data_IF_168677929636
#
_entry.id   IF_168677929636
#
_cell.length_a   1.000
_cell.length_b   1.000
_cell.length_c   1.000
_cell.angle_alpha   90.00
_cell.angle_beta   90.00
_cell.angle_gamma   90.00
#
_symmetry.space_group_name_H-M   'P 1'
#
loop_
_entity.id
_entity.type
_entity.pdbx_description
1 polymer ?
#
# COMPACT_ATOMS: atom_id res chain seq x y z
N UNK A 1 -4.12 23.29 23.81
CA UNK A 1 -4.39 22.80 22.94
C UNK A 1 -3.84 21.43 22.22
N UNK A 2 -5.40 20.86 22.17
CA UNK A 2 -5.20 19.19 21.65
C UNK A 2 -4.59 19.13 19.90
N UNK A 3 -3.20 18.62 20.23
CA UNK A 3 -2.57 18.56 18.60
C UNK A 3 -3.70 17.09 18.10
N UNK A 4 -4.44 17.27 17.62
CA UNK A 4 -5.46 16.35 16.34
C UNK A 4 -3.75 14.88 16.35
N UNK A 5 -3.75 14.16 16.67
CA UNK A 5 -3.02 13.10 16.75
C UNK A 5 -3.33 12.86 15.46
N UNK A 6 -3.08 13.06 14.04
CA UNK A 6 -3.44 12.31 12.95
C UNK A 6 -3.28 11.40 12.61
N UNK A 7 -3.83 9.81 12.84
CA UNK A 7 -3.58 8.63 12.76
C UNK A 7 -2.95 8.20 10.96
N UNK A 8 -2.00 8.00 10.87
CA UNK A 8 -1.08 8.01 9.38
C UNK A 8 -2.16 6.14 9.04
N UNK A 9 -2.34 5.98 9.56
CA UNK A 9 -3.42 4.53 9.08
C UNK A 9 -4.44 3.84 10.07
N UNK A 10 -5.47 3.78 9.69
CA UNK A 10 -6.89 3.48 10.51
C UNK A 10 -7.74 2.62 9.79
N UNK A 11 -7.72 1.57 10.79
CA UNK A 11 -9.08 0.81 10.16
C UNK A 11 -9.98 0.59 10.68
N UNK A 12 -11.27 0.48 10.70
CA UNK A 12 -12.92 0.29 11.21
C UNK A 12 -13.61 -0.96 10.91
N UNK A 13 -13.68 -1.80 11.26
CA UNK A 13 -14.48 -3.00 11.50
C UNK A 13 -13.73 -3.55 9.76
N UNK A 14 -12.86 -3.59 9.97
CA UNK A 14 -12.19 -4.51 8.40
C UNK A 14 -12.12 -5.79 8.21
N UNK A 15 -12.93 -6.56 7.12
CA UNK A 15 -12.71 -7.45 6.93
C UNK A 15 -12.14 -7.68 6.23
N UNK A 16 -11.11 -8.83 5.68
CA UNK A 16 -10.04 -8.97 4.81
C UNK A 16 -10.16 -10.53 4.03
N UNK A 17 -9.88 -10.51 2.92
CA UNK A 17 -10.50 -12.07 2.10
C UNK A 17 -9.88 -11.86 0.95
N UNK A 18 -10.63 -12.66 0.47
CA UNK A 18 -11.08 -12.93 -1.27
C UNK A 18 -12.18 -12.89 -2.21
N UNK A 19 -12.49 -12.19 -3.09
CA UNK A 19 -13.51 -11.63 -3.15
C UNK A 19 -13.79 -12.45 -4.55
N UNK A 20 -14.57 -13.68 -5.27
CA UNK A 20 -14.51 -13.99 -6.44
C UNK A 20 -15.63 -13.78 -6.99
N UNK A 21 -16.25 -13.91 -8.34
CA UNK A 21 -17.55 -14.04 -9.02
C UNK A 21 -18.85 -14.40 -8.10
N UNK A 22 -18.31 -15.57 -7.81
CA UNK A 22 -19.46 -16.56 -7.11
C UNK A 22 -19.22 -17.08 -5.36
N UNK A 23 -18.15 -16.35 -4.70
CA UNK A 23 -17.47 -16.54 -3.25
C UNK A 23 -17.04 -15.58 -2.94
N UNK A 24 -17.24 -15.45 -1.32
CA UNK A 24 -16.55 -14.39 -0.68
C UNK A 24 -15.30 -15.29 0.19
N UNK A 25 -14.07 -15.72 0.17
CA UNK A 25 -13.36 -15.95 1.32
C UNK A 25 -13.01 -15.23 2.14
N UNK A 26 -13.29 -14.97 3.39
CA UNK A 26 -13.10 -13.92 4.55
C UNK A 26 -12.45 -14.80 5.16
N UNK A 27 -10.91 -14.31 5.42
CA UNK A 27 -9.51 -14.82 6.12
C UNK A 27 -9.68 -14.49 7.39
N UNK A 28 -9.95 -13.07 8.11
CA UNK A 28 -9.73 -12.45 9.37
C UNK A 28 -11.21 -11.14 9.22
N UNK A 29 -11.89 -10.79 10.27
CA UNK A 29 -12.73 -10.29 10.37
C UNK A 29 -12.85 -9.13 11.74
N UNK A 30 -13.46 -8.05 11.96
CA UNK A 30 -13.28 -7.29 12.79
C UNK A 30 -11.89 -6.41 13.15
N UNK A 31 -11.20 -6.70 12.23
CA UNK A 31 -10.05 -5.38 12.24
C UNK A 31 -9.58 -4.14 12.53
N UNK A 32 -9.33 -3.22 13.22
CA UNK A 32 -9.20 -2.37 13.93
C UNK A 32 -8.44 -1.55 14.53
N UNK A 33 -7.69 -0.82 13.66
CA UNK A 33 -6.03 -0.57 14.14
C UNK A 33 -6.22 0.95 14.04
N UNK A 34 -4.95 1.42 14.98
CA UNK A 34 -4.88 2.89 14.60
C UNK A 34 -3.22 2.95 14.44
N UNK A 35 -2.26 3.45 13.65
CA UNK A 35 -1.28 3.29 13.62
C UNK A 35 -0.68 4.90 13.28
N UNK A 36 0.36 5.53 13.87
CA UNK A 36 0.67 7.39 14.25
C UNK A 36 2.02 7.03 13.27
N UNK A 37 2.08 8.11 13.19
CA UNK A 37 3.51 8.64 12.57
C UNK A 37 4.34 8.32 13.31
N UNK A 38 5.32 7.78 13.16
CA UNK A 38 6.86 6.97 13.55
C UNK A 38 6.36 5.78 14.16
N UNK A 39 5.37 5.03 13.90
CA UNK A 39 5.34 3.63 14.51
C UNK A 39 6.20 2.57 13.95
N UNK A 40 6.90 2.01 14.61
CA UNK A 40 7.17 0.26 13.85
C UNK A 40 6.38 -0.17 14.69
N UNK A 41 5.82 -1.29 13.54
CA UNK A 41 4.41 -2.24 14.08
C UNK A 41 4.63 -3.78 13.34
N UNK A 42 5.02 -4.89 14.26
CA UNK A 42 5.15 -5.84 13.79
C UNK A 42 4.39 -6.74 13.33
N UNK A 43 3.24 -7.30 12.44
CA UNK A 43 2.89 -8.48 12.37
C UNK A 43 3.17 -9.48 12.32
N UNK A 44 2.48 -10.75 13.45
CA UNK A 44 2.84 -11.72 13.60
C UNK A 44 1.82 -12.92 13.81
N UNK A 45 2.30 -14.10 13.46
CA UNK A 45 1.30 -14.90 12.89
C UNK A 45 1.60 -16.54 12.47
N UNK A 46 0.77 -17.28 12.24
CA UNK A 46 0.99 -18.24 11.33
C UNK A 46 1.05 -18.19 9.69
N UNK A 47 2.00 -18.52 9.21
CA UNK A 47 1.64 -18.96 7.61
C UNK A 47 0.60 -19.38 7.20
N UNK A 48 -0.23 -18.37 6.40
CA UNK A 48 -1.60 -18.13 6.09
C UNK A 48 -2.61 -17.68 6.69
N UNK A 49 -2.26 -17.19 7.85
CA UNK A 49 -3.03 -16.72 8.26
C UNK A 49 -3.62 -15.18 8.03
N UNK A 50 -3.74 -15.07 6.74
CA UNK A 50 -3.50 -13.22 5.86
C UNK A 50 -2.71 -12.49 6.31
N UNK A 51 -1.17 -12.07 6.75
CA UNK A 51 -1.05 -10.81 7.35
C UNK A 51 -0.25 -10.61 5.25
N UNK A 52 -0.19 -11.28 4.95
CA UNK A 52 0.14 -10.54 3.19
C UNK A 52 -1.13 -9.98 2.84
N UNK A 53 -2.24 -10.58 3.20
CA UNK A 53 -3.88 -10.43 2.89
C UNK A 53 -4.36 -8.76 3.15
N UNK A 54 -3.62 -8.68 4.57
CA UNK A 54 -3.71 -7.52 5.64
C UNK A 54 -2.99 -6.41 4.68
N UNK A 55 -1.49 -6.74 4.62
CA UNK A 55 -0.65 -5.58 3.85
C UNK A 55 -1.30 -5.08 2.61
N UNK A 56 -1.62 -5.77 1.79
CA UNK A 56 -1.90 -5.89 0.74
C UNK A 56 -4.02 -4.73 0.62
N UNK A 57 -4.21 -4.94 1.54
CA UNK A 57 -5.51 -4.42 2.02
C UNK A 57 -5.44 -3.09 2.71
N UNK A 58 -4.16 -2.70 3.96
CA UNK A 58 -4.04 -1.76 4.05
C UNK A 58 -3.15 -0.72 3.04
N UNK A 59 -2.95 -1.32 1.78
CA UNK A 59 -2.21 -0.26 0.92
C UNK A 59 -2.86 0.05 -0.38
N UNK A 60 -4.22 -0.47 -0.40
CA UNK A 60 -5.23 -0.56 -1.66
C UNK A 60 -4.93 -1.30 -2.70
N UNK A 61 -3.97 -2.69 -2.50
CA UNK A 61 -3.67 -2.90 -3.79
C UNK A 61 -4.58 -4.61 -3.64
N UNK A 62 -5.22 -4.75 -2.34
CA UNK A 62 -6.64 -5.51 -2.53
C UNK A 62 -8.01 -4.91 -2.18
N UNK A 63 -8.72 -5.02 -2.80
CA UNK A 63 -10.04 -4.19 -2.01
C UNK A 63 -10.22 -5.24 -0.31
N UNK A 64 -10.98 -4.44 0.49
CA UNK A 64 -11.39 -5.33 1.80
C UNK A 64 -12.68 -6.01 1.38
N UNK A 65 -13.19 -7.23 1.71
CA UNK A 65 -14.10 -7.68 2.27
C UNK A 65 -15.45 -6.91 2.49
N UNK A 66 -15.15 -6.27 3.46
CA UNK A 66 -16.10 -5.00 4.19
C UNK A 66 -15.49 -4.34 5.40
N UNK A 67 -15.77 -3.13 5.81
CA UNK A 67 -15.13 -1.95 6.52
C UNK A 67 -14.52 -1.45 5.96
N UNK A 68 -13.36 -0.57 6.50
CA UNK A 68 -12.83 0.97 5.94
C UNK A 68 -11.48 1.13 6.89
N UNK A 69 -10.94 1.34 4.88
CA UNK A 69 -9.16 2.23 5.68
C UNK A 69 -9.32 3.22 5.60
N UNK A 70 -8.77 4.31 6.76
CA UNK A 70 -8.37 5.61 6.33
C UNK A 70 -6.46 5.89 6.49
N UNK A 71 -6.46 6.49 5.31
CA UNK A 71 -4.93 7.09 5.36
C UNK A 71 -4.99 8.48 5.54
N UNK A 72 -4.33 8.82 6.41
CA UNK A 72 -4.36 9.87 7.20
C UNK A 72 -5.67 10.79 7.02
N UNK A 73 -6.37 10.01 7.92
CA UNK A 73 -7.87 10.31 7.79
C UNK A 73 -8.84 10.08 6.85
N UNK A 74 -8.52 10.30 5.69
CA UNK A 74 -9.39 10.24 4.59
C UNK A 74 -9.24 8.49 4.22
N UNK A 75 -10.85 8.18 3.70
CA UNK A 75 -11.04 6.63 3.06
C UNK A 75 -9.97 6.63 2.02
N UNK A 76 -9.39 5.39 2.06
CA UNK A 76 -8.37 4.93 1.14
C UNK A 76 -8.96 4.99 -0.71
N UNK A 77 -10.65 4.92 -0.41
CA UNK A 77 -11.22 4.73 -2.02
C UNK A 77 -11.36 5.95 -2.39
N UNK A 78 -11.13 7.00 -1.94
CA UNK A 78 -11.79 8.78 -1.77
C UNK A 78 -10.03 8.58 -2.66
N UNK A 79 -9.25 8.27 -2.87
CA UNK A 79 -7.82 8.18 -3.50
C UNK A 79 -7.54 8.05 -4.58
N UNK A 80 -6.99 8.91 -6.08
CA UNK A 80 -6.60 8.10 -7.06
C UNK A 80 -5.47 7.53 -6.53
N UNK A 81 -5.02 6.95 -7.75
CA UNK A 81 -3.84 5.74 -7.88
C UNK A 81 -2.63 6.66 -7.02
N UNK A 82 -2.37 7.80 -8.04
CA UNK A 82 -1.56 8.50 -8.25
C UNK A 82 -0.98 9.29 -6.86
N UNK A 83 -2.32 9.56 -6.17
CA UNK A 83 -2.26 9.94 -4.80
C UNK A 83 -1.66 9.03 -3.32
N UNK A 84 -2.47 8.19 -3.89
CA UNK A 84 -1.86 6.97 -2.97
C UNK A 84 -0.47 6.51 -3.20
N UNK A 85 -0.19 6.40 -3.74
CA UNK A 85 1.35 5.70 -4.61
C UNK A 85 2.23 7.12 -4.24
N UNK A 86 2.07 8.16 -3.76
CA UNK A 86 2.91 9.34 -3.37
C UNK A 86 3.22 9.20 -1.66
N UNK A 87 1.85 8.67 -0.81
CA UNK A 87 1.44 7.97 0.44
C UNK A 87 2.52 6.58 1.09
N UNK A 88 2.13 5.67 0.11
CA UNK A 88 2.55 4.79 0.89
C UNK A 88 3.36 3.51 -0.30
N UNK A 89 4.08 2.75 0.35
CA UNK A 89 4.74 2.02 -0.37
C UNK A 89 4.79 0.55 0.15
N UNK A 90 4.81 -0.37 -0.67
CA UNK A 90 4.61 -1.74 -0.87
C UNK A 90 5.49 -2.50 -0.81
N UNK A 91 6.65 -3.53 0.16
CA UNK A 91 7.28 -4.43 -0.38
C UNK A 91 7.07 -5.42 -0.16
N UNK A 92 6.92 -6.36 -1.24
CA UNK A 92 6.45 -7.72 -1.13
C UNK A 92 7.29 -8.58 -1.57
N UNK A 93 7.16 -9.94 -0.80
CA UNK A 93 8.39 -10.96 -0.52
C UNK A 93 8.19 -11.67 -1.83
N UNK A 94 7.40 -11.76 -2.78
CA UNK A 94 6.87 -12.69 -3.77
C UNK A 94 8.19 -12.29 -4.78
N UNK A 95 8.64 -12.89 -5.63
CA UNK A 95 9.87 -13.02 -6.61
C UNK A 95 9.09 -11.67 -7.90
N UNK A 96 10.04 -11.65 -8.44
CA UNK A 96 9.10 -9.95 -9.56
C UNK A 96 9.47 -10.78 -10.54
N UNK A 97 7.99 -11.19 -11.37
CA UNK A 97 8.15 -12.01 -12.91
C UNK A 97 9.30 -12.13 -13.91
N UNK A 98 9.79 -12.89 -14.19
CA UNK A 98 11.13 -12.69 -15.38
C UNK A 98 10.48 -11.13 -16.23
N UNK A 99 11.60 -10.34 -15.96
CA UNK A 99 11.01 -9.23 -17.14
C UNK A 99 12.24 -9.13 -17.21
N UNK A 100 11.82 -8.36 -18.89
CA UNK A 100 13.11 -8.21 -19.76
C UNK A 100 13.85 -6.31 -18.88
N UNK A 101 13.02 -6.05 -18.20
CA UNK A 101 13.35 -4.93 -17.64
C UNK A 101 14.49 -4.91 -17.17
N UNK A 102 15.75 -3.93 -17.13
CA UNK A 102 17.05 -3.64 -16.45
C UNK A 102 16.56 -3.05 -14.92
N UNK A 103 17.68 -3.27 -14.28
CA UNK A 103 17.43 -2.65 -12.94
C UNK A 103 17.45 -1.59 -12.63
N UNK A 104 18.01 -0.90 -13.65
CA UNK A 104 17.49 1.27 -13.82
C UNK A 104 16.25 1.10 -13.82
N UNK A 105 15.66 0.41 -15.18
CA UNK A 105 14.19 0.28 -15.71
C UNK A 105 13.58 0.02 -14.65
N UNK A 106 13.69 -1.53 -13.46
CA UNK A 106 12.79 -1.10 -12.36
C UNK A 106 12.74 -0.18 -11.65
N UNK A 107 13.48 0.32 -10.95
CA UNK A 107 14.13 1.34 -9.86
C UNK A 107 12.56 2.42 -10.46
N UNK A 108 13.10 2.91 -11.89
CA UNK A 108 12.89 4.04 -12.32
C UNK A 108 10.69 3.90 -12.60
N UNK A 109 10.50 2.40 -12.67
CA UNK A 109 9.36 2.67 -11.96
C UNK A 109 8.75 3.39 -11.13
N UNK A 110 9.53 2.92 -9.61
CA UNK A 110 9.14 4.01 -8.80
C UNK A 110 8.72 5.50 -8.67
N UNK A 111 9.04 5.77 -9.97
CA UNK A 111 9.31 7.57 -10.57
C UNK A 111 7.68 7.70 -11.29
N UNK A 112 7.23 6.80 -11.57
CA UNK A 112 5.63 7.29 -12.15
C UNK A 112 4.78 7.99 -11.34
N UNK A 113 4.86 7.96 -10.27
CA UNK A 113 3.66 8.43 -9.43
C UNK A 113 3.89 10.25 -9.72
N UNK A 114 5.07 10.55 -9.86
CA UNK A 114 5.57 11.94 -9.73
C UNK A 114 6.48 12.34 -11.24
N UNK A 115 6.10 11.33 -12.38
CA UNK A 115 6.46 11.85 -13.95
C UNK A 115 4.72 12.52 -14.19
N UNK A 116 5.63 13.24 -15.45
CA UNK A 116 4.52 13.53 -16.43
C UNK A 116 3.76 13.01 -17.35
N UNK A 117 2.31 13.30 -17.74
CA UNK A 117 2.03 12.78 -18.86
C UNK A 117 2.72 11.59 -20.24
N UNK A 118 3.96 12.41 -20.06
CA UNK A 118 4.54 11.97 -21.03
C UNK A 118 5.62 10.73 -20.45
N UNK A 119 5.53 10.80 -19.18
CA UNK A 119 6.35 9.60 -18.53
C UNK A 119 7.83 9.95 -18.70
N UNK A 120 8.35 11.27 -19.15
CA UNK A 120 9.78 11.52 -19.19
C UNK A 120 10.17 11.82 -17.76
N UNK A 121 11.41 10.70 -17.90
CA UNK A 121 12.11 10.79 -16.46
C UNK A 121 12.99 12.41 -16.78
N UNK A 122 12.79 13.38 -15.52
CA UNK A 122 13.60 14.44 -15.17
C UNK A 122 14.66 14.57 -14.79
N UNK A 123 15.85 15.43 -14.80
CA UNK A 123 17.30 15.29 -13.90
C UNK A 123 16.89 14.82 -12.43
N UNK A 124 15.99 15.54 -11.47
CA UNK A 124 15.86 14.93 -10.43
C UNK A 124 15.45 13.58 -9.85
N UNK A 125 14.29 13.21 -11.09
CA UNK A 125 13.87 11.16 -11.19
C UNK A 125 15.18 10.32 -11.31
N UNK A 126 15.98 10.56 -12.74
CA UNK A 126 17.46 10.25 -12.40
C UNK A 126 18.44 10.38 -11.53
N UNK A 127 18.18 11.77 -10.51
CA UNK A 127 19.11 11.18 -9.44
C UNK A 127 18.82 10.93 -8.19
N UNK A 128 17.54 10.59 -7.68
CA UNK A 128 16.60 9.25 -7.40
C UNK A 128 16.46 8.28 -7.95
N UNK A 129 16.95 7.87 -8.78
CA UNK A 129 16.80 6.71 -8.98
C UNK A 129 18.55 5.87 -9.02
N UNK A 130 19.59 7.10 -9.79
CA UNK A 130 20.80 6.88 -8.96
C UNK A 130 21.36 6.73 -7.74
N UNK A 131 20.90 7.42 -6.82
CA UNK A 131 20.52 7.02 -5.46
C UNK A 131 19.98 5.81 -4.69
N UNK A 132 19.18 5.64 -5.26
CA UNK A 132 18.25 3.85 -5.07
C UNK A 132 18.97 2.64 -5.36
N UNK A 133 20.38 2.84 -6.40
CA UNK A 133 20.66 1.77 -6.81
C UNK A 133 22.02 1.90 -6.09
#
# INVERSE_FOLDING_TARGET
MSSSVTNSIETKMLHIGYQQKKSVSTIQKNISIQLHKGDFVGILGKNGIGKSTLLRTLTGVQDAISGEVFIQGKNIQSYNLKELSGLISLVLTERLPESQLSVYELVALGRQPYTNWIEKLEKKDTEKINWAL
#
